data_IF_989215662935
#
_entry.id   IF_989215662935
#
_cell.length_a   1.000
_cell.length_b   1.000
_cell.length_c   1.000
_cell.angle_alpha   90.00
_cell.angle_beta   90.00
_cell.angle_gamma   90.00
#
_symmetry.space_group_name_H-M   'P 1'
#
loop_
_entity.id
_entity.type
_entity.pdbx_description
1 polymer ?
#
# COMPACT_ATOMS: atom_id res chain seq x y z
N UNK A 1 -1.98 10.44 30.24
CA UNK A 1 -0.57 11.38 30.58
C UNK A 1 0.32 10.81 29.37
N UNK A 2 0.71 12.10 28.34
CA UNK A 2 1.85 11.99 27.98
C UNK A 2 3.18 12.10 28.20
N UNK A 3 3.85 11.48 28.56
CA UNK A 3 5.64 11.90 29.14
C UNK A 3 6.02 13.00 27.87
N UNK A 4 6.54 14.09 28.08
CA UNK A 4 7.13 15.30 27.11
C UNK A 4 8.54 14.27 27.13
N UNK A 5 8.53 14.26 25.82
CA UNK A 5 9.74 13.62 24.87
C UNK A 5 11.48 14.97 25.24
N UNK A 6 10.87 15.69 26.14
CA UNK A 6 11.87 16.86 26.09
C UNK A 6 13.03 16.37 26.95
N UNK A 7 13.67 15.13 27.83
CA UNK A 7 14.60 14.92 28.53
C UNK A 7 15.41 14.18 28.29
N UNK A 8 15.48 13.47 26.79
CA UNK A 8 16.86 12.42 26.81
C UNK A 8 17.80 14.15 26.02
N UNK A 9 18.82 13.57 26.71
CA UNK A 9 20.01 14.11 26.34
C UNK A 9 20.93 13.97 25.35
N UNK A 10 20.96 15.16 24.46
CA UNK A 10 21.49 14.88 22.98
C UNK A 10 22.36 14.11 23.05
N UNK A 11 22.11 12.52 21.71
CA UNK A 11 23.65 11.99 22.38
C UNK A 11 24.18 12.86 21.48
N UNK A 12 25.95 12.78 21.41
CA UNK A 12 26.45 13.91 20.73
C UNK A 12 26.70 13.15 18.95
N UNK A 13 26.03 13.83 17.97
CA UNK A 13 26.13 13.83 17.00
C UNK A 13 25.06 13.06 16.19
N UNK A 14 24.04 12.95 16.52
CA UNK A 14 22.72 12.81 16.10
C UNK A 14 22.22 14.18 15.95
N UNK A 15 21.93 13.86 14.58
CA UNK A 15 21.03 15.14 13.72
C UNK A 15 19.35 14.20 13.58
N UNK A 16 18.62 14.89 14.28
CA UNK A 16 16.94 14.12 14.23
C UNK A 16 16.66 14.33 12.78
N UNK A 17 15.77 12.91 12.56
CA UNK A 17 15.47 13.09 11.70
C UNK A 17 14.19 13.86 11.19
N UNK A 18 14.04 14.64 10.43
CA UNK A 18 12.85 15.77 10.13
C UNK A 18 11.15 14.58 10.38
N UNK A 19 10.05 15.54 11.25
CA UNK A 19 8.68 15.45 11.42
C UNK A 19 8.42 15.45 10.00
N UNK A 20 7.42 14.48 9.62
CA UNK A 20 6.72 14.43 8.58
C UNK A 20 5.15 13.92 8.84
N UNK A 21 4.91 14.92 8.74
CA UNK A 21 3.07 14.96 9.43
C UNK A 21 2.37 14.43 8.31
N UNK A 22 1.25 13.19 8.93
CA UNK A 22 0.60 12.16 7.76
C UNK A 22 -0.37 13.16 6.69
N UNK A 23 -0.73 12.29 6.06
CA UNK A 23 -1.59 12.28 5.18
C UNK A 23 -2.95 12.15 5.68
N UNK A 24 -3.98 13.29 5.17
CA UNK A 24 -5.22 12.67 5.86
C UNK A 24 -6.28 11.63 4.70
N UNK A 25 -5.53 11.37 3.77
CA UNK A 25 -6.17 10.67 2.85
C UNK A 25 -6.23 8.85 3.68
N UNK A 26 -6.95 7.94 3.22
CA UNK A 26 -7.32 6.78 3.79
C UNK A 26 -7.38 5.95 2.46
N UNK A 27 -6.77 4.99 2.91
CA UNK A 27 -6.22 3.95 1.52
C UNK A 27 -6.90 1.96 2.20
N UNK A 28 -7.13 1.60 0.74
CA UNK A 28 -7.65 0.30 1.23
C UNK A 28 -6.74 -0.04 0.19
N UNK A 29 -5.75 -1.51 1.13
CA UNK A 29 -4.80 -2.12 0.83
C UNK A 29 -5.10 -3.52 0.05
N UNK A 30 -5.13 -3.95 -0.72
CA UNK A 30 -5.33 -5.48 -1.50
C UNK A 30 -3.62 -6.47 -1.65
N UNK A 31 -4.03 -7.26 -0.96
CA UNK A 31 -2.57 -8.32 -0.53
C UNK A 31 -2.58 -9.40 -1.92
N UNK A 32 -2.86 -8.53 -3.35
CA UNK A 32 -3.28 -9.83 -4.42
C UNK A 32 -2.16 -10.84 -4.31
N UNK A 33 -2.87 -12.24 -4.27
CA UNK A 33 -2.10 -13.71 -4.36
C UNK A 33 -1.58 -14.12 -5.61
N UNK A 34 -1.16 -12.97 -6.27
CA UNK A 34 -0.63 -13.16 -7.75
C UNK A 34 0.18 -11.52 -8.42
N UNK A 35 0.77 -11.72 -9.63
CA UNK A 35 1.53 -10.95 -10.15
C UNK A 35 0.47 -10.13 -10.18
N UNK A 36 0.57 -8.55 -10.14
CA UNK A 36 -0.44 -7.69 -10.55
C UNK A 36 0.52 -7.25 -12.02
N UNK A 37 -0.18 -7.57 -13.26
CA UNK A 37 0.59 -6.79 -14.53
C UNK A 37 -0.08 -5.81 -15.24
N UNK A 38 -2.03 -5.78 -15.12
CA UNK A 38 -2.19 -4.58 -15.36
C UNK A 38 -3.55 -4.41 -14.02
N UNK A 39 -3.36 -3.57 -13.63
CA UNK A 39 -4.43 -2.81 -12.39
C UNK A 39 -5.72 -3.15 -12.11
N UNK A 40 -6.56 -2.22 -13.80
CA UNK A 40 -7.39 -2.52 -13.83
C UNK A 40 -8.29 -4.29 -13.91
N UNK A 41 -7.08 -4.80 -14.43
CA UNK A 41 -7.87 -6.93 -14.49
C UNK A 41 -7.93 -7.21 -13.51
N UNK A 42 -6.72 -7.00 -12.64
CA UNK A 42 -6.78 -7.62 -11.14
C UNK A 42 -7.66 -6.54 -10.51
N UNK A 43 -8.41 -5.31 -10.29
CA UNK A 43 -9.49 -5.25 -9.81
C UNK A 43 -10.92 -5.91 -10.03
N UNK A 44 -11.09 -5.81 -11.88
CA UNK A 44 -12.01 -7.14 -12.15
C UNK A 44 -12.22 -7.94 -11.66
N UNK A 45 -11.21 -8.77 -11.67
CA UNK A 45 -10.66 -10.06 -10.64
C UNK A 45 -11.43 -10.11 -9.46
N UNK A 46 -11.95 -8.45 -8.73
CA UNK A 46 -12.18 -8.81 -7.44
C UNK A 46 -13.81 -8.57 -7.17
N UNK A 47 -14.26 -8.31 -8.20
CA UNK A 47 -16.02 -7.95 -8.86
C UNK A 47 -16.11 -6.41 -8.86
N UNK A 48 -14.49 -5.99 -9.26
CA UNK A 48 -14.45 -4.05 -9.17
C UNK A 48 -14.45 -3.22 -8.09
N UNK A 49 -14.49 -1.98 -8.47
CA UNK A 49 -14.19 -0.90 -7.14
C UNK A 49 -15.33 -1.28 -6.63
N UNK A 50 -16.46 -1.16 -7.02
CA UNK A 50 -17.74 -0.59 -6.51
C UNK A 50 -18.05 -1.96 -5.41
N UNK A 51 -17.64 -3.03 -5.45
CA UNK A 51 -17.75 -4.30 -5.02
C UNK A 51 -16.47 -4.40 -3.50
N UNK A 52 -15.35 -4.15 -4.09
CA UNK A 52 -14.81 -3.37 -2.82
C UNK A 52 -14.84 -2.62 -2.11
N UNK A 53 -15.66 -1.38 -2.58
CA UNK A 53 -16.14 -0.69 -1.84
C UNK A 53 -17.10 -0.63 -0.64
N UNK A 54 -18.22 -1.98 -1.42
CA UNK A 54 -19.31 -2.54 -0.55
C UNK A 54 -18.30 -3.38 0.62
N UNK A 55 -17.56 -4.19 0.26
CA UNK A 55 -17.11 -5.14 1.34
C UNK A 55 -16.40 -4.64 2.41
N UNK A 56 -15.81 -3.19 1.75
CA UNK A 56 -15.16 -2.39 2.81
C UNK A 56 -16.48 -2.31 3.67
N UNK A 57 -17.82 -1.32 3.13
CA UNK A 57 -18.37 -0.19 3.96
C UNK A 57 -19.32 -1.77 5.25
N UNK A 58 -19.48 -2.94 4.55
CA UNK A 58 -20.27 -3.83 5.35
C UNK A 58 -19.31 -4.90 6.01
N UNK A 59 -17.67 -4.32 6.33
CA UNK A 59 -16.88 -5.36 6.79
C UNK A 59 -16.93 -6.76 6.36
N UNK A 60 -17.62 -7.07 4.90
CA UNK A 60 -17.74 -8.43 4.11
C UNK A 60 -16.50 -9.27 3.78
N UNK A 61 -16.07 -10.74 3.43
CA UNK A 61 -15.10 -10.93 2.54
C UNK A 61 -15.64 -10.17 1.28
N UNK A 62 -14.13 -10.28 0.15
CA UNK A 62 -13.73 -10.40 -1.04
C UNK A 62 -13.52 -10.99 -1.75
N UNK A 63 -14.37 -12.06 -2.72
CA UNK A 63 -14.18 -12.54 -4.22
C UNK A 63 -13.30 -12.65 -5.19
N UNK A 64 -12.37 -13.26 -4.77
CA UNK A 64 -11.48 -13.29 -6.31
C UNK A 64 -11.48 -14.31 -7.15
N UNK A 65 -12.17 -13.71 -8.53
CA UNK A 65 -12.06 -14.82 -9.31
C UNK A 65 -11.12 -14.58 -10.36
N UNK A 66 -10.42 -15.49 -10.16
CA UNK A 66 -8.91 -15.62 -11.58
C UNK A 66 -9.47 -15.37 -12.85
N UNK A 67 -10.37 -16.15 -13.12
CA UNK A 67 -11.20 -16.26 -14.70
C UNK A 67 -12.85 -15.99 -14.32
N UNK A 68 -13.04 -14.42 -14.41
CA UNK A 68 -13.93 -14.09 -14.17
C UNK A 68 -15.39 -14.07 -15.07
N UNK A 69 -14.76 -14.91 -16.46
CA UNK A 69 -16.14 -15.29 -17.67
C UNK A 69 -16.27 -16.74 -17.53
N UNK A 70 -15.39 -17.41 -16.51
CA UNK A 70 -15.53 -19.24 -16.45
C UNK A 70 -16.70 -19.13 -15.24
N UNK A 71 -17.22 -19.70 -15.81
CA UNK A 71 -18.64 -19.85 -14.71
C UNK A 71 -18.28 -21.14 -13.57
N UNK A 72 -17.25 -21.99 -14.09
CA UNK A 72 -16.68 -23.25 -13.08
C UNK A 72 -16.01 -22.78 -11.92
N UNK A 73 -14.94 -21.62 -12.53
CA UNK A 73 -14.13 -21.27 -11.78
C UNK A 73 -14.45 -21.00 -10.10
N UNK A 74 -13.82 -21.53 -8.88
CA UNK A 74 -14.25 -21.28 -8.01
C UNK A 74 -13.38 -19.73 -7.23
N UNK A 75 -14.33 -19.11 -6.67
CA UNK A 75 -13.64 -17.57 -5.71
C UNK A 75 -12.84 -18.22 -4.51
N UNK A 76 -12.19 -18.03 -3.85
CA UNK A 76 -10.76 -17.08 -3.41
C UNK A 76 -11.45 -16.65 -2.53
N UNK A 77 -12.11 -16.61 -0.91
CA UNK A 77 -12.26 -15.46 -0.13
C UNK A 77 -10.90 -14.87 0.09
N UNK A 78 -11.12 -13.35 0.33
CA UNK A 78 -10.51 -12.83 1.08
C UNK A 78 -10.71 -11.78 1.97
N UNK A 79 -10.30 -11.44 3.09
CA UNK A 79 -10.41 -11.14 4.22
C UNK A 79 -10.16 -9.55 4.13
N UNK A 80 -11.48 -8.80 4.84
CA UNK A 80 -11.19 -7.18 5.45
C UNK A 80 -10.72 -6.95 6.82
N UNK A 81 -9.27 -6.56 6.86
CA UNK A 81 -8.72 -6.79 8.17
C UNK A 81 -8.25 -5.51 7.97
N UNK A 82 -8.40 -4.66 9.49
CA UNK A 82 -8.28 -3.43 9.69
C UNK A 82 -7.08 -3.58 10.02
N UNK A 83 -6.07 -2.38 9.66
CA UNK A 83 -4.59 -1.65 9.82
C UNK A 83 -4.74 -0.73 10.02
N UNK A 84 -2.89 -0.23 11.00
CA UNK A 84 -2.79 0.57 11.04
C UNK A 84 -1.69 1.24 9.92
N UNK A 85 -1.08 0.46 8.72
CA UNK A 85 -0.04 1.14 7.90
C UNK A 85 -0.21 2.04 7.36
N UNK A 86 1.07 2.72 7.05
CA UNK A 86 1.22 3.97 6.16
C UNK A 86 1.60 3.68 5.22
N UNK A 87 0.82 4.38 4.31
CA UNK A 87 1.30 4.79 2.30
C UNK A 87 2.55 5.82 2.15
N UNK A 88 3.26 5.49 2.13
CA UNK A 88 4.68 6.60 2.35
C UNK A 88 5.14 6.62 0.59
N UNK A 89 5.21 7.86 0.26
CA UNK A 89 5.74 8.13 -1.42
C UNK A 89 7.13 8.58 -1.01
N UNK A 90 8.04 7.44 -1.64
CA UNK A 90 9.72 8.11 -1.56
C UNK A 90 10.25 8.27 -2.77
N UNK A 91 10.19 9.13 -3.39
CA UNK A 91 10.84 9.67 -5.00
C UNK A 91 12.32 10.14 -4.86
N UNK A 92 13.23 9.80 -5.62
CA UNK A 92 14.21 10.66 -6.21
C UNK A 92 15.02 10.80 -7.71
N UNK A 93 15.44 11.83 -7.65
CA UNK A 93 15.90 12.59 -9.14
C UNK A 93 16.69 11.77 -9.56
N UNK A 94 16.98 11.09 -11.05
CA UNK A 94 17.34 10.52 -11.55
C UNK A 94 17.89 11.30 -12.76
N UNK A 95 19.30 11.78 -13.20
CA UNK A 95 19.71 12.44 -14.25
C UNK A 95 20.42 11.37 -15.11
N UNK A 96 19.61 11.12 -16.48
CA UNK A 96 20.38 10.15 -17.54
C UNK A 96 21.29 11.06 -18.13
N UNK A 97 22.64 10.26 -18.57
CA UNK A 97 23.76 11.31 -19.33
C UNK A 97 22.73 10.98 -20.66
N UNK A 98 22.71 11.60 -21.55
CA UNK A 98 22.11 11.77 -23.06
C UNK A 98 23.22 10.95 -24.17
N UNK A 99 24.27 10.89 -24.22
CA UNK A 99 25.63 10.64 -24.91
C UNK A 99 26.09 8.99 -24.05
N UNK A 100 26.30 8.83 -22.93
CA UNK A 100 26.68 7.42 -22.63
C UNK A 100 25.90 6.64 -21.96
N UNK A 101 24.37 7.58 -21.70
CA UNK A 101 23.30 6.24 -21.32
C UNK A 101 23.53 6.81 -19.88
N UNK A 102 24.30 6.35 -19.17
CA UNK A 102 24.80 6.33 -17.68
C UNK A 102 23.57 6.90 -17.21
N UNK A 103 23.20 5.97 -15.67
CA UNK A 103 22.27 6.75 -15.22
C UNK A 103 22.81 7.11 -13.35
N UNK A 104 22.76 8.82 -13.68
CA UNK A 104 23.23 9.40 -12.18
C UNK A 104 22.31 9.26 -11.26
N UNK A 105 21.84 8.43 -9.99
CA UNK A 105 21.33 9.17 -8.96
C UNK A 105 21.63 10.11 -7.74
N UNK A 106 21.07 11.01 -8.03
CA UNK A 106 20.99 12.39 -6.54
C UNK A 106 21.16 11.07 -5.56
N UNK A 107 22.14 11.88 -4.23
CA UNK A 107 21.93 11.10 -2.89
C UNK A 107 20.53 11.71 -2.48
N UNK A 108 20.36 13.37 -2.83
CA UNK A 108 18.74 13.24 -1.81
C UNK A 108 17.33 12.41 -1.99
N UNK A 109 16.51 11.95 -1.07
CA UNK A 109 15.54 11.44 -1.46
C UNK A 109 13.92 11.85 -0.35
N UNK A 110 13.21 12.39 -1.46
CA UNK A 110 12.21 12.98 -1.10
C UNK A 110 11.12 12.08 -0.73
N UNK A 111 10.78 12.47 1.13
CA UNK A 111 9.89 11.10 1.52
C UNK A 111 8.44 12.01 1.88
N UNK A 112 7.21 11.10 2.02
CA UNK A 112 5.64 11.69 1.62
C UNK A 112 5.17 10.77 2.36
N UNK A 113 4.29 11.26 3.94
CA UNK A 113 3.32 10.76 4.14
C UNK A 113 2.03 10.53 3.69
N UNK A 114 1.84 9.78 2.59
CA UNK A 114 0.60 10.18 1.90
C UNK A 114 -1.00 9.78 2.71
N UNK A 115 -0.72 9.06 3.47
CA UNK A 115 -1.90 8.87 4.74
C UNK A 115 -2.27 7.24 4.81
N UNK A 116 -2.88 7.20 5.56
CA UNK A 116 -3.10 5.45 6.12
C UNK A 116 -3.81 5.07 5.64
N UNK A 117 -3.48 3.77 5.29
CA UNK A 117 -4.24 2.43 5.36
C UNK A 117 -4.67 1.98 6.03
N UNK A 118 -5.81 1.93 6.09
CA UNK A 118 -7.42 1.73 7.60
C UNK A 118 -7.46 0.29 7.05
N UNK A 119 -7.05 -0.67 6.25
CA UNK A 119 -7.73 -1.87 5.66
C UNK A 119 -7.07 -2.21 4.64
N UNK A 120 -6.61 -3.45 4.77
CA UNK A 120 -6.23 -4.37 3.75
C UNK A 120 -6.51 -5.53 3.85
N UNK A 121 -7.44 -6.27 2.43
CA UNK A 121 -8.08 -7.62 1.62
C UNK A 121 -6.66 -8.30 1.72
N UNK A 122 -6.74 -9.45 2.48
CA UNK A 122 -5.67 -10.80 2.65
C UNK A 122 -6.48 -11.91 2.47
N UNK A 123 -6.18 -12.38 1.10
CA UNK A 123 -6.33 -13.97 0.87
C UNK A 123 -5.13 -15.08 1.08
N UNK A 124 -6.25 -15.22 2.80
CA UNK A 124 -5.26 -16.23 3.79
C UNK A 124 -5.77 -17.80 4.07
N UNK A 125 -6.76 -18.06 3.54
CA UNK A 125 -7.30 -19.44 2.69
C UNK A 125 -6.31 -19.76 1.99
N UNK A 126 -5.90 -21.08 2.35
CA UNK A 126 -5.34 -22.46 1.15
C UNK A 126 -6.37 -22.67 0.72
N UNK A 127 -7.02 -22.93 -0.60
CA UNK A 127 -7.45 -23.86 -1.68
C UNK A 127 -7.02 -24.93 -1.66
N UNK A 128 -7.89 -25.81 -1.04
CA UNK A 128 -7.69 -27.02 -0.77
C UNK A 128 -8.61 -27.96 -1.79
#
# INVERSE_FOLDING_TARGET
>A
MFASLSSLDPMPNYEPSPLLPIGDKKFLSVEYPGVVRRTKRAIKTLGGEKALARSLALNSHVDLWYRPEDTFSHPIHGDVIPTSKLLVKVTRRIKRNKLTGEIEADSKWDTEVVGNVTHAVRFRERTK
#
